data_IF_027000976969
#
_entry.id   IF_027000976969
#
_cell.length_a   1.000
_cell.length_b   1.000
_cell.length_c   1.000
_cell.angle_alpha   90.00
_cell.angle_beta   90.00
_cell.angle_gamma   90.00
#
_symmetry.space_group_name_H-M   'P 1'
#
loop_
_entity.id
_entity.type
_entity.pdbx_description
1 polymer ?
#
# COMPACT_ATOMS: atom_id res chain seq x y z
N UNK A 1 -34.71 -46.80 25.39
CA UNK A 1 -34.84 -45.25 25.45
C UNK A 1 -34.22 -44.74 24.14
N UNK A 2 -34.93 -43.87 23.47
CA UNK A 2 -34.39 -43.42 22.42
C UNK A 2 -33.76 -42.10 23.09
N UNK A 3 -33.02 -41.98 22.78
CA UNK A 3 -32.48 -40.29 23.18
C UNK A 3 -33.04 -38.96 22.50
N UNK A 4 -33.78 -38.52 23.37
CA UNK A 4 -34.42 -37.57 22.85
C UNK A 4 -33.65 -36.24 22.27
N UNK A 5 -34.18 -35.67 20.96
CA UNK A 5 -33.71 -34.41 20.17
C UNK A 5 -33.99 -32.87 21.12
N UNK A 6 -33.20 -31.76 20.91
CA UNK A 6 -33.49 -30.80 21.82
C UNK A 6 -34.57 -30.15 20.86
N UNK A 7 -35.70 -29.56 20.92
CA UNK A 7 -36.57 -28.77 20.21
C UNK A 7 -35.67 -28.17 19.30
N UNK A 8 -36.22 -28.22 17.82
CA UNK A 8 -35.71 -26.86 16.64
C UNK A 8 -36.96 -26.12 16.22
N UNK A 9 -36.88 -25.17 17.27
CA UNK A 9 -38.29 -23.92 16.69
C UNK A 9 -37.61 -22.84 15.94
N UNK A 10 -37.55 -23.04 14.99
CA UNK A 10 -36.90 -21.55 14.06
C UNK A 10 -38.39 -20.37 14.12
N UNK A 11 -39.39 -19.98 14.85
CA UNK A 11 -40.38 -19.50 14.50
C UNK A 11 -40.81 -18.76 16.26
N UNK A 12 -39.78 -19.81 17.12
CA UNK A 12 -40.04 -18.71 18.89
C UNK A 12 -39.83 -17.27 18.25
N UNK A 13 -40.75 -16.80 18.98
CA UNK A 13 -40.87 -15.78 19.53
C UNK A 13 -40.44 -14.81 20.49
N UNK A 14 -39.24 -13.83 20.31
CA UNK A 14 -38.44 -13.57 21.80
C UNK A 14 -39.43 -12.55 22.72
N UNK A 15 -40.21 -12.58 24.04
CA UNK A 15 -40.84 -11.84 24.78
C UNK A 15 -40.07 -10.69 24.48
N UNK A 16 -39.14 -10.14 25.00
CA UNK A 16 -38.02 -9.39 24.84
C UNK A 16 -37.31 -9.18 23.91
N UNK A 17 -36.60 -8.23 22.50
CA UNK A 17 -35.86 -8.83 21.77
C UNK A 17 -34.40 -8.17 22.44
N UNK A 18 -33.32 -9.17 22.30
CA UNK A 18 -32.42 -8.83 23.30
C UNK A 18 -31.42 -7.66 22.47
N UNK A 19 -31.03 -6.92 22.95
CA UNK A 19 -29.99 -6.18 22.65
C UNK A 19 -28.88 -7.02 21.63
N UNK A 20 -28.70 -6.16 20.43
CA UNK A 20 -27.31 -6.59 19.60
C UNK A 20 -26.56 -7.07 19.98
N UNK A 21 -26.09 -6.50 21.37
CA UNK A 21 -24.73 -6.19 21.79
C UNK A 21 -24.70 -7.64 22.99
N UNK A 22 -26.37 -7.70 23.33
CA UNK A 22 -25.80 -9.28 23.88
C UNK A 22 -26.05 -10.47 22.99
N UNK A 23 -26.47 -10.25 21.77
CA UNK A 23 -25.90 -11.47 20.28
C UNK A 23 -24.29 -12.00 20.40
N UNK A 24 -23.75 -10.96 20.58
CA UNK A 24 -22.50 -10.64 20.34
C UNK A 24 -21.72 -11.08 21.44
N UNK A 25 -20.76 -11.99 21.72
CA UNK A 25 -19.90 -12.20 23.40
C UNK A 25 -19.22 -11.42 23.77
N UNK A 26 -19.31 -11.34 25.25
CA UNK A 26 -18.07 -10.24 25.83
C UNK A 26 -16.99 -10.19 25.37
N UNK A 27 -16.36 -9.42 25.64
CA UNK A 27 -14.56 -9.57 24.84
C UNK A 27 -14.61 -9.70 23.52
N UNK A 28 -15.85 -9.69 22.54
CA UNK A 28 -15.45 -10.17 21.20
C UNK A 28 -14.80 -8.71 20.40
N UNK A 29 -14.43 -9.09 19.31
CA UNK A 29 -13.22 -7.78 18.59
C UNK A 29 -14.50 -6.57 18.10
N UNK A 30 -15.42 -7.07 17.93
CA UNK A 30 -16.41 -6.01 17.71
C UNK A 30 -16.82 -4.84 18.71
N UNK A 31 -16.85 -5.16 19.91
CA UNK A 31 -17.51 -4.13 21.01
C UNK A 31 -15.75 -3.84 21.45
N UNK A 32 -14.88 -3.92 21.17
CA UNK A 32 -13.25 -4.00 21.67
C UNK A 32 -12.73 -2.42 20.35
N UNK A 33 -13.40 -3.21 19.37
CA UNK A 33 -12.92 -1.98 17.87
C UNK A 33 -13.71 -0.71 18.20
N UNK A 34 -15.09 -1.21 18.46
CA UNK A 34 -15.94 0.15 18.93
C UNK A 34 -15.41 0.88 20.03
N UNK A 35 -15.34 0.19 20.58
CA UNK A 35 -14.94 1.23 22.43
C UNK A 35 -13.44 1.70 21.70
N UNK A 36 -12.52 1.34 21.47
CA UNK A 36 -11.38 1.53 21.22
C UNK A 36 -11.24 3.06 20.16
N UNK A 37 -12.14 3.20 19.05
CA UNK A 37 -12.62 4.03 18.21
C UNK A 37 -13.22 4.87 18.95
N UNK A 38 -13.84 4.60 20.11
CA UNK A 38 -14.30 5.78 21.18
C UNK A 38 -14.19 6.56 22.03
N UNK A 39 -13.02 5.65 22.74
CA UNK A 39 -12.34 6.38 23.84
C UNK A 39 -10.92 6.49 23.94
N UNK A 40 -10.26 6.04 22.51
CA UNK A 40 -8.54 5.65 22.45
C UNK A 40 -8.15 6.72 20.78
N UNK A 41 -8.79 7.05 20.13
CA UNK A 41 -8.64 7.61 19.14
C UNK A 41 -9.12 8.56 18.75
N UNK A 42 -8.64 9.67 18.47
CA UNK A 42 -8.29 10.97 18.31
C UNK A 42 -9.02 10.93 16.32
N UNK A 43 -10.33 11.13 16.06
CA UNK A 43 -11.21 11.43 15.08
C UNK A 43 -11.58 13.03 14.43
N UNK A 44 -11.11 13.93 15.53
CA UNK A 44 -11.39 15.57 14.96
C UNK A 44 -10.79 15.83 13.64
N UNK A 45 -9.60 15.28 12.58
CA UNK A 45 -9.78 15.23 11.71
C UNK A 45 -11.08 14.65 10.50
N UNK A 46 -11.14 13.89 11.38
CA UNK A 46 -12.37 13.19 10.48
C UNK A 46 -13.80 14.10 10.97
N UNK A 47 -14.33 14.66 12.54
CA UNK A 47 -15.19 15.17 12.39
C UNK A 47 -15.11 16.87 11.89
N UNK A 48 -14.44 17.33 11.97
CA UNK A 48 -14.09 18.65 11.60
C UNK A 48 -13.99 18.80 9.82
N UNK A 49 -14.19 17.61 8.98
CA UNK A 49 -14.84 17.91 7.89
C UNK A 49 -15.77 17.63 7.14
N UNK A 50 -17.26 17.20 8.40
CA UNK A 50 -18.37 17.78 8.45
C UNK A 50 -18.78 19.49 8.82
N UNK A 51 -18.30 20.56 7.72
CA UNK A 51 -18.97 21.74 8.18
C UNK A 51 -20.21 22.25 7.89
N UNK A 52 -20.49 21.36 6.81
CA UNK A 52 -22.82 21.56 6.48
C UNK A 52 -23.23 21.51 7.47
N UNK A 53 -24.44 22.86 7.71
CA UNK A 53 -25.60 22.60 8.43
C UNK A 53 -26.61 21.79 8.09
N UNK A 54 -26.82 22.41 6.33
CA UNK A 54 -27.64 21.52 5.75
C UNK A 54 -28.00 20.15 4.97
N UNK A 55 -28.75 19.66 4.81
CA UNK A 55 -29.12 18.28 4.60
C UNK A 55 -29.54 16.97 5.41
N UNK A 56 -29.57 16.16 5.07
CA UNK A 56 -30.10 14.68 5.49
C UNK A 56 -28.46 14.18 6.52
N UNK A 57 -28.76 14.20 8.09
CA UNK A 57 -27.87 13.88 8.68
C UNK A 57 -27.08 12.89 8.04
N UNK A 58 -25.76 12.81 8.23
CA UNK A 58 -24.61 11.88 7.63
C UNK A 58 -24.57 10.82 9.16
N UNK A 59 -24.20 9.59 8.79
CA UNK A 59 -23.62 8.58 9.63
C UNK A 59 -22.73 8.81 10.13
N UNK A 60 -22.86 8.95 12.43
CA UNK A 60 -21.59 8.87 12.62
C UNK A 60 -20.45 8.33 12.41
N UNK A 61 -19.32 9.61 12.22
CA UNK A 61 -18.01 9.27 11.33
C UNK A 61 -16.73 8.29 12.80
N UNK A 62 -17.34 8.05 13.62
CA UNK A 62 -16.51 7.12 14.50
C UNK A 62 -17.49 5.91 14.31
N UNK A 63 -19.01 5.58 13.92
CA UNK A 63 -19.23 4.74 13.54
C UNK A 63 -19.15 4.20 12.46
N UNK A 64 -18.60 4.94 11.47
CA UNK A 64 -18.00 4.62 9.65
C UNK A 64 -16.50 4.18 9.86
N UNK A 65 -15.72 4.67 11.15
CA UNK A 65 -14.70 4.60 11.41
C UNK A 65 -14.71 3.02 12.25
N UNK A 66 -15.25 2.78 13.19
CA UNK A 66 -15.39 1.34 13.66
C UNK A 66 -15.81 0.21 12.35
N UNK A 67 -16.58 0.31 11.80
CA UNK A 67 -17.40 -0.43 10.52
C UNK A 67 -15.77 -0.75 9.82
N UNK A 68 -15.65 0.22 8.96
CA UNK A 68 -14.25 0.02 8.61
C UNK A 68 -12.70 -0.50 8.85
N UNK A 69 -12.46 0.00 10.50
CA UNK A 69 -11.71 -1.12 11.18
C UNK A 69 -11.83 -2.56 11.22
N UNK A 70 -13.02 -2.59 11.92
CA UNK A 70 -13.75 -3.79 11.68
C UNK A 70 -13.57 -4.78 10.94
N UNK A 71 -14.06 -4.06 9.81
CA UNK A 71 -14.08 -4.85 8.46
C UNK A 71 -12.84 -5.13 7.97
N UNK A 72 -11.88 -4.55 8.10
CA UNK A 72 -10.65 -4.51 7.25
C UNK A 72 -9.91 -5.74 8.11
N UNK A 73 -9.64 -5.63 9.66
CA UNK A 73 -9.76 -6.76 10.65
C UNK A 73 -9.90 -8.13 10.76
N UNK A 74 -11.39 -8.23 10.27
CA UNK A 74 -12.15 -9.52 9.27
C UNK A 74 -11.33 -9.59 7.89
N UNK A 75 -11.06 -9.11 7.41
CA UNK A 75 -10.45 -8.98 5.86
C UNK A 75 -11.60 -9.39 4.57
N UNK A 76 -12.50 -7.77 5.47
CA UNK A 76 -13.94 -7.70 4.75
C UNK A 76 -13.39 -6.11 3.73
N UNK A 77 -12.88 -5.93 2.82
CA UNK A 77 -12.12 -4.91 2.05
C UNK A 77 -12.89 -4.34 1.43
N UNK A 78 -13.70 -4.92 0.70
CA UNK A 78 -14.39 -4.08 -0.06
C UNK A 78 -16.04 -3.82 -0.04
N UNK A 79 -16.30 -1.94 0.07
CA UNK A 79 -17.53 -1.41 0.32
C UNK A 79 -19.04 -2.22 0.28
N UNK A 80 -18.98 -3.04 -1.18
CA UNK A 80 -20.47 -3.92 -1.05
C UNK A 80 -20.27 -5.11 -0.17
N UNK A 81 -19.13 -5.45 -0.25
CA UNK A 81 -19.30 -6.74 0.97
C UNK A 81 -19.41 -6.25 2.62
N UNK A 82 -18.77 -4.97 2.50
CA UNK A 82 -18.98 -4.32 4.13
C UNK A 82 -20.75 -4.02 4.21
N UNK A 83 -21.15 -3.35 3.39
CA UNK A 83 -22.43 -3.01 3.15
C UNK A 83 -23.45 -4.55 3.58
N UNK A 84 -23.31 -5.65 2.67
CA UNK A 84 -23.61 -6.55 2.76
C UNK A 84 -23.59 -7.40 4.70
N UNK A 85 -22.21 -7.18 4.37
CA UNK A 85 -22.60 -7.68 6.15
C UNK A 85 -23.05 -6.61 6.72
N UNK A 86 -23.16 -5.91 7.03
CA UNK A 86 -24.01 -5.35 8.14
C UNK A 86 -25.15 -5.44 7.79
N UNK A 87 -25.68 -6.14 6.57
CA UNK A 87 -27.17 -6.64 6.97
C UNK A 87 -27.33 -8.15 7.10
N UNK A 88 -26.20 -9.09 6.72
CA UNK A 88 -26.36 -10.44 7.36
C UNK A 88 -25.45 -10.46 8.16
N UNK A 89 -24.46 -9.79 8.99
CA UNK A 89 -23.76 -10.50 10.18
C UNK A 89 -24.00 -9.75 11.18
N UNK A 90 -24.25 -10.45 12.58
CA UNK A 90 -24.53 -9.89 13.88
C UNK A 90 -23.35 -9.34 13.90
N UNK A 91 -22.38 -9.42 14.12
CA UNK A 91 -21.06 -8.65 14.51
C UNK A 91 -21.03 -7.14 14.36
N UNK A 92 -21.08 -7.06 13.02
CA UNK A 92 -21.43 -6.20 11.99
C UNK A 92 -22.26 -5.16 12.07
N UNK A 93 -23.85 -5.56 12.95
CA UNK A 93 -24.65 -5.27 13.11
C UNK A 93 -24.69 -4.36 14.42
N UNK A 94 -23.74 -5.37 15.48
CA UNK A 94 -23.47 -4.63 16.90
C UNK A 94 -22.18 -4.04 16.70
N UNK A 95 -21.57 -3.37 15.60
CA UNK A 95 -20.42 -2.54 15.20
C UNK A 95 -20.93 -1.20 15.07
N UNK A 96 -22.44 -1.34 13.96
CA UNK A 96 -22.73 -0.62 13.27
C UNK A 96 -24.42 0.63 14.74
N UNK A 97 -24.59 -0.81 15.48
CA UNK A 97 -25.67 -0.30 15.85
C UNK A 97 -27.20 -0.54 15.27
N UNK A 98 -27.31 -1.86 14.44
CA UNK A 98 -28.40 -1.82 13.45
C UNK A 98 -28.08 -0.80 11.58
N UNK A 99 -27.30 -0.01 12.09
CA UNK A 99 -27.44 0.73 11.12
C UNK A 99 -26.88 0.06 9.91
N UNK A 100 -27.26 0.86 8.75
CA UNK A 100 -27.09 -0.09 7.16
C UNK A 100 -26.98 0.75 6.41
N UNK A 101 -25.06 1.17 6.15
CA UNK A 101 -24.61 2.34 5.47
C UNK A 101 -24.62 1.19 4.31
N UNK A 102 -25.11 1.87 3.25
CA UNK A 102 -25.15 1.69 1.43
C UNK A 102 -23.35 1.61 0.79
N UNK A 103 -23.06 0.46 0.23
CA UNK A 103 -22.19 0.28 -0.34
C UNK A 103 -21.29 1.72 -0.85
N UNK A 104 -22.10 3.12 -1.43
CA UNK A 104 -21.82 4.10 -2.18
C UNK A 104 -21.16 4.82 -0.67
N UNK A 105 -22.39 5.01 -0.14
CA UNK A 105 -21.82 5.98 2.02
C UNK A 105 -20.42 5.15 2.45
N UNK A 106 -20.28 3.75 2.40
CA UNK A 106 -19.05 3.43 2.81
C UNK A 106 -17.77 3.69 1.98
N UNK A 107 -18.25 3.71 0.51
CA UNK A 107 -16.71 4.40 -0.31
C UNK A 107 -16.47 5.30 -0.20
N UNK A 108 -17.31 6.72 -0.31
CA UNK A 108 -17.51 7.58 -0.24
C UNK A 108 -16.49 8.33 1.51
N UNK A 109 -17.21 7.70 2.33
CA UNK A 109 -16.64 8.29 3.70
C UNK A 109 -15.23 7.38 3.60
N UNK A 110 -14.57 6.43 2.89
CA UNK A 110 -13.25 5.82 2.87
C UNK A 110 -12.77 7.11 1.72
N UNK A 111 -13.53 7.39 0.77
CA UNK A 111 -12.75 8.11 -0.25
C UNK A 111 -12.12 9.36 0.58
N UNK A 112 -13.20 10.02 0.87
CA UNK A 112 -13.45 11.67 1.37
C UNK A 112 -12.44 11.24 2.69
N UNK A 113 -12.19 10.29 3.43
CA UNK A 113 -11.20 10.81 4.81
C UNK A 113 -10.30 9.64 4.90
N UNK A 114 -9.39 9.50 3.72
CA UNK A 114 -8.34 8.42 2.82
C UNK A 114 -7.18 8.29 4.20
N UNK A 115 -7.01 9.81 4.04
CA UNK A 115 -5.39 10.43 4.37
C UNK A 115 -5.26 10.02 6.52
N UNK A 116 -6.71 10.76 6.67
CA UNK A 116 -7.18 10.50 8.40
C UNK A 116 -7.27 8.93 9.00
N UNK A 117 -8.04 8.55 8.58
CA UNK A 117 -7.70 7.25 8.46
C UNK A 117 -6.65 6.60 7.87
N UNK A 118 -5.60 6.83 7.67
CA UNK A 118 -4.27 6.52 7.55
C UNK A 118 -3.61 7.12 8.32
N UNK A 119 -3.96 7.85 9.17
CA UNK A 119 -2.94 8.51 10.25
C UNK A 119 -3.46 8.10 11.55
N UNK A 120 -4.55 7.05 11.58
CA UNK A 120 -4.94 5.68 12.54
C UNK A 120 -3.72 5.33 12.98
N UNK A 121 -3.07 4.66 11.96
CA UNK A 121 -1.79 3.52 12.12
C UNK A 121 -0.92 4.05 13.11
N UNK A 122 -0.60 5.44 13.20
CA UNK A 122 0.23 5.94 14.56
C UNK A 122 -0.81 5.78 15.83
N UNK A 123 -1.47 6.21 16.16
CA UNK A 123 -2.49 6.17 17.14
C UNK A 123 -2.19 4.65 17.84
N UNK A 124 -2.96 3.75 16.76
CA UNK A 124 -2.84 2.18 17.18
C UNK A 124 -1.72 1.93 17.67
N UNK A 125 -0.34 2.27 16.63
CA UNK A 125 0.70 1.88 17.05
C UNK A 125 0.97 2.39 18.35
N UNK A 126 0.94 3.90 18.73
CA UNK A 126 1.36 3.93 20.11
C UNK A 126 0.54 3.60 21.07
N UNK A 127 -0.66 3.33 21.11
CA UNK A 127 -1.47 2.22 22.01
C UNK A 127 -0.85 0.28 22.24
N UNK A 128 -0.49 -0.05 20.61
CA UNK A 128 0.16 -1.36 20.95
C UNK A 128 1.27 -1.14 21.98
N UNK A 129 2.35 0.17 21.62
CA UNK A 129 3.39 0.48 22.50
C UNK A 129 2.95 0.92 23.96
N UNK A 130 2.73 1.32 24.21
CA UNK A 130 1.55 1.42 25.77
C UNK A 130 1.49 0.14 25.82
N UNK A 131 0.48 -0.91 25.72
CA UNK A 131 0.42 -2.31 25.94
C UNK A 131 1.67 -3.21 26.55
N UNK A 132 2.69 -2.77 25.71
CA UNK A 132 4.00 -3.16 25.80
C UNK A 132 4.08 -4.80 24.85
N UNK A 133 3.72 -4.12 23.72
CA UNK A 133 3.67 -5.14 22.38
C UNK A 133 4.63 -4.59 21.31
N UNK A 134 5.26 -3.22 21.69
CA UNK A 134 6.25 -2.93 20.94
C UNK A 134 7.75 -2.91 21.74
N UNK A 135 8.55 -3.24 21.52
CA UNK A 135 10.04 -3.42 22.59
C UNK A 135 11.11 -2.41 21.63
N UNK A 136 11.28 -3.04 20.17
CA UNK A 136 12.38 -2.08 19.76
C UNK A 136 13.46 -2.83 20.11
N UNK A 137 13.74 -3.91 20.18
CA UNK A 137 14.51 -4.82 20.00
C UNK A 137 15.61 -5.41 19.30
N UNK A 138 14.47 -5.89 17.98
CA UNK A 138 14.75 -6.72 17.22
C UNK A 138 13.84 -5.61 16.05
N UNK A 139 14.22 -5.30 15.11
CA UNK A 139 13.33 -5.02 13.86
C UNK A 139 13.31 -5.76 12.80
N UNK A 140 12.26 -6.60 12.12
CA UNK A 140 12.64 -6.87 10.92
C UNK A 140 12.08 -6.27 9.59
N UNK A 141 12.91 -5.77 8.65
CA UNK A 141 12.33 -5.16 7.35
C UNK A 141 12.14 -5.65 6.08
N UNK A 142 11.48 -6.29 5.57
CA UNK A 142 10.77 -6.58 3.98
C UNK A 142 9.70 -5.90 3.38
N UNK A 143 10.36 -6.04 1.88
CA UNK A 143 8.64 -5.88 0.91
C UNK A 143 7.98 -6.61 0.62
N UNK A 144 7.28 -6.79 0.14
CA UNK A 144 5.94 -7.42 -0.59
C UNK A 144 5.31 -6.40 -1.73
N UNK A 145 5.23 -7.89 -3.24
CA UNK A 145 4.64 -7.39 -4.10
C UNK A 145 3.02 -7.73 -4.34
N UNK A 146 2.48 -6.34 -3.70
CA UNK A 146 0.78 -6.87 -4.24
C UNK A 146 0.64 -6.22 -5.48
N UNK A 147 -0.39 -6.89 -6.06
CA UNK A 147 -1.80 -6.33 -6.99
C UNK A 147 -2.22 -4.71 -7.11
N UNK A 148 -1.32 -3.95 -7.98
CA UNK A 148 -2.50 -2.77 -8.71
C UNK A 148 -3.94 -3.46 -9.23
N UNK A 149 -4.82 -2.45 -8.97
CA UNK A 149 -6.11 -2.22 -9.68
C UNK A 149 -6.32 -2.21 -10.92
N UNK A 150 -5.32 -2.78 -11.54
CA UNK A 150 -4.48 -2.92 -13.05
C UNK A 150 -4.11 -4.14 -14.02
N UNK A 151 -4.91 -4.15 -14.60
CA UNK A 151 -4.78 -4.89 -15.54
C UNK A 151 -3.53 -5.05 -16.01
N UNK A 152 -2.35 -5.97 -16.40
CA UNK A 152 -0.93 -5.75 -17.20
C UNK A 152 -1.12 -5.44 -18.61
N UNK A 153 -2.47 -6.02 -18.98
CA UNK A 153 -2.51 -5.73 -20.61
C UNK A 153 -3.15 -4.56 -20.94
N UNK A 154 -3.13 -3.95 -20.23
CA UNK A 154 -3.47 -2.21 -20.30
C UNK A 154 -2.04 -0.97 -20.04
N UNK A 155 -0.95 -1.72 -20.01
CA UNK A 155 0.52 -1.58 -19.78
C UNK A 155 0.79 -1.61 -20.96
N UNK A 156 1.23 -0.07 -22.01
CA UNK A 156 2.03 -0.20 -23.01
C UNK A 156 3.39 0.49 -23.36
N UNK A 157 4.31 -0.24 -23.92
CA UNK A 157 6.14 0.34 -23.91
C UNK A 157 5.52 1.65 -24.28
N UNK A 158 7.12 2.30 -24.30
CA UNK A 158 7.47 3.99 -25.24
C UNK A 158 7.56 3.60 -26.34
N UNK A 159 8.05 2.66 -26.85
CA UNK A 159 8.31 2.29 -28.89
C UNK A 159 6.95 2.05 -29.09
N UNK A 160 6.25 1.06 -28.37
CA UNK A 160 5.01 0.84 -29.06
C UNK A 160 3.49 1.99 -29.18
N UNK A 161 4.00 2.79 -28.03
CA UNK A 161 3.60 4.53 -27.87
C UNK A 161 3.50 4.91 -29.38
N UNK A 162 4.68 5.23 -29.54
CA UNK A 162 5.29 5.93 -30.54
C UNK A 162 4.98 5.49 -32.15
N UNK A 163 4.82 4.52 -32.50
CA UNK A 163 4.03 3.56 -33.81
C UNK A 163 2.66 3.99 -33.57
N UNK A 164 1.44 3.48 -32.32
CA UNK A 164 0.29 3.42 -32.65
C UNK A 164 -0.55 4.51 -32.71
N UNK A 165 0.27 5.84 -31.87
CA UNK A 165 -0.19 7.45 -31.99
C UNK A 165 0.00 7.71 -33.40
N UNK A 166 0.55 7.88 -33.99
CA UNK A 166 1.07 8.65 -35.44
C UNK A 166 -0.46 7.86 -36.52
N UNK A 167 -0.44 6.61 -36.05
CA UNK A 167 -1.50 5.61 -37.11
C UNK A 167 -3.18 5.95 -36.22
N UNK A 168 -2.84 6.15 -35.19
CA UNK A 168 -4.37 6.52 -34.43
C UNK A 168 -4.71 7.69 -34.99
N UNK A 169 -4.26 9.04 -34.81
CA UNK A 169 -4.26 9.97 -35.07
C UNK A 169 -4.45 10.25 -36.82
N UNK A 170 -3.62 9.93 -37.59
CA UNK A 170 -4.00 9.67 -38.84
C UNK A 170 -5.73 9.35 -39.23
N UNK A 171 -5.93 8.05 -38.41
CA UNK A 171 -6.97 7.32 -38.69
C UNK A 171 -8.44 8.34 -37.79
N UNK A 172 -8.04 9.00 -36.81
CA UNK A 172 -9.29 10.20 -36.30
C UNK A 172 -9.02 11.38 -36.97
N UNK A 173 -7.79 11.74 -37.54
CA UNK A 173 -7.82 12.63 -38.58
C UNK A 173 -9.13 12.46 -39.96
N UNK A 174 -8.66 11.24 -40.31
CA UNK A 174 -9.33 11.02 -41.57
C UNK A 174 -11.17 11.23 -41.23
N UNK A 175 -11.56 10.71 -40.35
CA UNK A 175 -12.57 10.50 -39.78
C UNK A 175 -13.71 11.72 -39.79
N UNK A 176 -12.56 13.09 -38.68
CA UNK A 176 -12.83 14.29 -38.87
C UNK A 176 -13.20 14.88 -40.23
N UNK A 177 -12.42 14.85 -41.05
CA UNK A 177 -12.13 15.38 -41.99
C UNK A 177 -13.33 14.83 -43.17
N UNK A 178 -13.65 13.54 -43.14
CA UNK A 178 -14.72 12.92 -43.74
C UNK A 178 -16.39 13.76 -43.30
N UNK A 179 -16.30 13.49 -41.94
CA UNK A 179 -17.31 14.12 -41.24
C UNK A 179 -17.76 15.77 -41.38
N UNK A 180 -16.46 16.90 -41.52
CA UNK A 180 -16.51 17.81 -41.91
C UNK A 180 -17.20 18.49 -43.44
N UNK A 181 -16.69 17.41 -44.32
CA UNK A 181 -16.80 17.33 -45.67
C UNK A 181 -18.41 16.87 -45.97
N UNK A 182 -18.95 15.98 -45.07
CA UNK A 182 -20.37 15.05 -44.76
C UNK A 182 -21.20 16.54 -44.39
N UNK A 183 -20.89 17.50 -43.19
CA UNK A 183 -21.42 18.55 -42.99
C UNK A 183 -21.71 19.70 -44.13
N UNK A 184 -20.55 19.86 -44.63
CA UNK A 184 -20.51 21.05 -45.37
C UNK A 184 -21.73 20.45 -46.58
N UNK A 185 -21.71 19.46 -47.09
CA UNK A 185 -22.60 18.86 -47.89
C UNK A 185 -23.76 18.99 -47.98
N UNK A 186 -24.28 18.35 -46.12
CA UNK A 186 -25.41 18.99 -45.86
C UNK A 186 -26.14 20.32 -45.22
N UNK A 187 -25.59 21.07 -45.06
CA UNK A 187 -25.54 22.18 -45.12
C UNK A 187 -26.14 22.98 -46.13
N UNK A 188 -25.48 22.67 -47.34
CA UNK A 188 -25.85 23.18 -48.60
C UNK A 188 -26.94 22.28 -48.76
N UNK A 189 -27.80 21.06 -48.75
CA UNK A 189 -28.47 21.05 -48.81
C UNK A 189 -30.07 20.99 -48.05
N UNK A 190 -29.51 20.89 -46.64
CA UNK A 190 -30.80 21.36 -45.79
C UNK A 190 -30.85 22.32 -45.03
N UNK A 191 -29.81 23.60 -45.06
CA UNK A 191 -29.49 24.30 -43.99
C UNK A 191 -28.97 24.05 -42.61
N UNK A 192 -28.42 25.17 -41.71
CA UNK A 192 -27.38 25.16 -40.81
C UNK A 192 -28.06 24.95 -39.63
N UNK A 193 -29.44 24.58 -39.10
CA UNK A 193 -29.96 24.16 -37.80
C UNK A 193 -30.55 22.47 -37.46
N UNK A 194 -29.84 21.47 -38.56
CA UNK A 194 -29.82 20.95 -38.10
C UNK A 194 -28.31 20.02 -38.17
N UNK A 195 -28.01 20.06 -36.79
CA UNK A 195 -26.56 19.18 -36.61
C UNK A 195 -26.61 18.02 -36.08
N UNK A 196 -26.73 17.04 -36.72
CA UNK A 196 -26.14 15.45 -35.97
C UNK A 196 -25.02 15.46 -35.49
N UNK A 197 -24.33 16.03 -34.13
CA UNK A 197 -23.61 16.23 -33.86
C UNK A 197 -22.82 15.66 -32.73
N UNK A 198 -23.18 14.57 -33.16
CA UNK A 198 -22.51 12.92 -32.37
C UNK A 198 -21.78 12.33 -33.60
N UNK A 199 -20.52 12.89 -32.79
CA UNK A 199 -19.07 11.54 -33.68
C UNK A 199 -19.81 9.95 -33.20
N UNK A 200 -19.50 9.26 -34.27
CA UNK A 200 -20.10 7.83 -33.91
C UNK A 200 -18.98 7.16 -32.43
N UNK A 201 -19.62 6.30 -31.52
CA UNK A 201 -19.22 5.98 -30.24
C UNK A 201 -17.54 5.35 -30.43
N UNK A 202 -17.67 4.71 -31.55
CA UNK A 202 -16.45 4.07 -31.70
C UNK A 202 -15.24 5.05 -32.26
N UNK A 203 -15.41 6.40 -33.16
CA UNK A 203 -14.47 7.32 -32.78
C UNK A 203 -14.25 7.35 -31.37
N UNK A 204 -15.35 8.50 -30.70
CA UNK A 204 -15.11 8.79 -29.34
C UNK A 204 -13.85 7.87 -28.71
N UNK A 205 -14.16 6.50 -28.45
CA UNK A 205 -13.28 5.77 -27.99
C UNK A 205 -12.05 5.57 -29.02
N UNK A 206 -11.86 6.15 -30.10
CA UNK A 206 -10.81 6.48 -30.32
C UNK A 206 -9.76 7.43 -30.20
N UNK A 207 -10.29 8.36 -30.12
CA UNK A 207 -10.18 9.52 -29.55
C UNK A 207 -9.50 9.56 -27.97
N UNK A 208 -10.68 9.20 -27.55
CA UNK A 208 -10.04 9.01 -25.94
C UNK A 208 -8.91 7.99 -25.72
N UNK A 209 -8.54 7.40 -26.32
CA UNK A 209 -7.53 5.81 -26.47
C UNK A 209 -6.15 7.18 -27.09
N UNK A 210 -5.78 8.04 -28.36
CA UNK A 210 -5.16 8.85 -28.52
C UNK A 210 -4.62 9.54 -27.66
N UNK A 211 -5.30 9.98 -27.22
CA UNK A 211 -5.37 11.17 -26.09
C UNK A 211 -4.84 10.72 -24.37
N UNK A 212 -5.26 9.72 -24.02
CA UNK A 212 -4.43 8.35 -23.20
C UNK A 212 -3.33 7.87 -23.49
N UNK A 213 -3.25 7.79 -24.96
CA UNK A 213 -1.76 7.60 -25.39
C UNK A 213 -0.56 8.68 -25.60
N UNK A 214 -1.07 9.67 -25.78
CA UNK A 214 -0.21 11.10 -25.89
C UNK A 214 -0.25 11.46 -24.39
N UNK A 215 -0.91 11.34 -23.30
CA UNK A 215 -0.62 11.85 -21.97
C UNK A 215 0.64 10.56 -21.69
N UNK A 216 0.35 9.62 -21.88
CA UNK A 216 1.21 8.52 -21.07
C UNK A 216 2.38 8.47 -21.65
N UNK A 217 2.75 8.96 -23.07
CA UNK A 217 3.97 9.52 -23.89
C UNK A 217 4.79 10.70 -23.28
N UNK A 218 3.98 11.88 -22.79
CA UNK A 218 4.65 13.08 -22.66
C UNK A 218 5.20 12.78 -21.20
N UNK A 219 4.37 12.23 -20.71
CA UNK A 219 4.28 11.66 -18.63
C UNK A 219 5.66 11.03 -18.41
N UNK A 220 6.14 10.12 -19.72
CA UNK A 220 7.51 9.24 -19.33
C UNK A 220 8.03 9.85 -20.21
N UNK A 221 8.75 10.94 -20.83
CA UNK A 221 9.15 11.77 -21.58
C UNK A 221 9.37 12.89 -20.27
N UNK A 222 8.45 13.47 -19.69
CA UNK A 222 8.92 14.13 -18.45
C UNK A 222 9.39 14.10 -17.17
N UNK A 223 9.25 12.05 -17.29
CA UNK A 223 9.93 11.60 -15.59
C UNK A 223 11.68 11.08 -16.56
N UNK A 224 11.51 11.11 -17.86
CA UNK A 224 12.95 10.68 -18.27
C UNK A 224 13.71 12.08 -18.59
N UNK A 225 13.12 13.31 -18.67
CA UNK A 225 13.92 14.36 -18.97
C UNK A 225 14.54 14.76 -16.99
N UNK A 226 12.97 14.53 -16.53
CA UNK A 226 13.01 14.99 -14.72
C UNK A 226 14.66 13.79 -14.35
N UNK A 227 15.10 12.81 -14.78
CA UNK A 227 15.77 11.93 -14.28
C UNK A 227 17.40 12.19 -14.78
N UNK A 228 16.97 12.56 -15.56
CA UNK A 228 18.75 12.87 -16.73
C UNK A 228 19.09 14.31 -16.29
N UNK A 229 18.02 14.78 -15.76
CA UNK A 229 18.40 16.38 -14.87
C UNK A 229 19.00 16.04 -13.46
N UNK A 230 18.41 15.29 -13.26
CA UNK A 230 18.34 15.13 -11.77
C UNK A 230 20.16 14.10 -11.65
N UNK A 231 20.36 13.10 -12.68
CA UNK A 231 21.94 12.40 -13.18
C UNK A 231 22.81 13.74 -13.36
N UNK A 232 22.60 14.78 -14.29
CA UNK A 232 23.75 16.24 -14.57
C UNK A 232 24.19 16.46 -13.43
N UNK A 233 22.87 16.70 -12.10
CA UNK A 233 23.25 17.27 -10.99
C UNK A 233 24.17 16.43 -9.82
N UNK A 234 23.60 14.68 -9.97
CA UNK A 234 24.63 13.80 -9.44
C UNK A 234 26.06 14.14 -9.61
N UNK A 235 26.09 13.93 -10.46
CA UNK A 235 27.30 14.05 -11.45
C UNK A 235 28.28 15.57 -10.96
N UNK A 236 27.84 16.29 -11.15
CA UNK A 236 28.05 18.03 -10.21
C UNK A 236 28.52 17.76 -9.15
N UNK A 237 27.07 17.46 -8.20
CA UNK A 237 27.64 17.42 -6.80
C UNK A 237 29.18 16.28 -6.48
N UNK A 238 29.08 14.94 -7.01
CA UNK A 238 30.18 14.29 -7.25
C UNK A 238 31.67 14.84 -7.47
N UNK A 239 31.25 15.66 -8.29
CA UNK A 239 32.37 16.26 -9.17
C UNK A 239 32.94 17.45 -7.33
N UNK A 240 31.99 18.20 -7.44
CA UNK A 240 32.99 18.74 -6.28
C UNK A 240 33.01 18.42 -5.21
N UNK A 241 32.56 17.72 -4.63
CA UNK A 241 33.19 16.48 -3.55
C UNK A 241 34.14 16.32 -3.68
N UNK A 242 34.30 15.69 -4.68
CA UNK A 242 35.70 15.22 -5.30
C UNK A 242 37.01 16.27 -5.13
N UNK A 243 36.52 17.53 -5.40
CA UNK A 243 37.60 18.84 -5.32
C UNK A 243 37.80 19.13 -3.91
N UNK A 244 36.53 19.22 -3.13
CA UNK A 244 36.43 19.44 -1.74
C UNK A 244 37.08 18.34 -0.62
N UNK A 245 37.29 17.58 -1.00
CA UNK A 245 37.62 16.16 -0.54
C UNK A 245 36.77 15.31 0.55
N UNK A 246 35.66 16.07 0.33
CA UNK A 246 34.18 15.46 0.74
C UNK A 246 33.68 14.44 -0.05
N UNK A 247 33.00 13.68 1.10
CA UNK A 247 32.62 11.73 0.58
C UNK A 247 31.66 12.46 -0.81
N UNK A 248 31.60 11.78 -2.00
CA UNK A 248 30.41 12.44 -2.66
C UNK A 248 29.14 11.52 -2.37
N UNK A 249 27.94 12.42 -2.58
CA UNK A 249 27.08 11.94 -2.02
C UNK A 249 26.02 10.77 -3.18
N UNK A 250 25.13 10.48 -2.36
CA UNK A 250 24.42 8.94 -3.05
C UNK A 250 23.63 9.06 -4.15
N UNK A 251 24.06 8.74 -4.97
CA UNK A 251 23.12 9.36 -6.68
C UNK A 251 21.55 9.79 -6.49
N UNK A 252 20.79 10.07 -6.60
CA UNK A 252 19.51 10.50 -6.73
C UNK A 252 19.07 9.14 -7.80
N UNK A 253 19.52 8.95 -8.94
CA UNK A 253 19.41 7.92 -10.27
C UNK A 253 20.26 7.09 -10.30
N UNK A 254 19.84 5.91 -9.60
CA UNK A 254 21.01 4.33 -10.03
C UNK A 254 20.95 3.65 -11.25
N UNK A 255 19.89 3.58 -11.51
CA UNK A 255 19.13 2.45 -12.65
C UNK A 255 18.34 3.77 -13.97
N UNK A 256 19.14 4.40 -14.78
CA UNK A 256 18.63 5.37 -15.31
C UNK A 256 17.72 4.78 -16.65
N UNK A 257 16.22 5.02 -16.50
CA UNK A 257 15.39 4.89 -17.65
C UNK A 257 15.17 5.09 -19.06
N UNK A 258 16.18 6.54 -18.92
CA UNK A 258 16.04 6.75 -20.49
C UNK A 258 17.56 6.99 -21.03
N UNK A 259 18.06 7.14 -22.42
CA UNK A 259 18.97 7.22 -22.82
C UNK A 259 19.36 8.69 -22.28
N UNK A 260 20.93 8.37 -22.56
CA UNK A 260 21.77 9.82 -22.61
C UNK A 260 21.17 11.23 -22.95
N UNK A 261 20.72 11.19 -23.91
CA UNK A 261 19.50 12.42 -24.75
C UNK A 261 18.57 12.71 -23.67
N UNK A 262 18.07 12.03 -22.80
CA UNK A 262 17.07 12.09 -21.53
C UNK A 262 15.70 11.74 -22.42
N UNK A 263 15.74 11.17 -23.56
CA UNK A 263 14.60 10.41 -24.01
C UNK A 263 14.30 8.85 -23.19
N UNK A 264 12.97 8.85 -22.82
CA UNK A 264 12.62 7.32 -22.45
C UNK A 264 13.66 5.94 -23.04
N UNK A 265 13.88 4.77 -22.26
CA UNK A 265 14.09 3.77 -22.90
C UNK A 265 12.95 3.39 -23.58
N UNK A 266 12.91 2.47 -24.98
CA UNK A 266 11.62 1.93 -25.54
C UNK A 266 10.94 1.22 -24.95
N UNK A 267 11.80 0.16 -23.97
CA UNK A 267 11.03 -1.05 -22.94
C UNK A 267 10.04 -0.61 -21.73
N UNK A 268 10.62 1.30 -21.63
CA UNK A 268 9.70 1.62 -20.59
C UNK A 268 8.02 1.90 -20.88
N UNK A 269 7.68 1.44 -19.58
CA UNK A 269 6.17 0.96 -19.76
C UNK A 269 5.45 1.84 -18.49
N UNK A 270 4.27 2.13 -19.36
CA UNK A 270 3.20 2.83 -18.19
C UNK A 270 2.23 2.04 -18.71
N UNK A 271 0.81 2.29 -17.63
CA UNK A 271 -0.33 1.45 -17.39
C UNK A 271 -1.36 2.37 -17.41
N UNK A 272 -2.13 2.28 -18.35
CA UNK A 272 -3.52 3.23 -18.70
C UNK A 272 -4.79 3.64 -17.48
N UNK A 273 -4.49 2.52 -16.73
CA UNK A 273 -5.63 2.39 -15.73
C UNK A 273 -5.33 3.21 -14.33
N UNK A 274 -3.87 2.55 -14.32
CA UNK A 274 -2.85 3.29 -13.05
C UNK A 274 -1.55 3.47 -13.25
N UNK A 275 -1.57 4.67 -13.71
CA UNK A 275 0.07 5.17 -14.55
C UNK A 275 1.40 4.90 -13.33
N UNK A 276 0.86 5.25 -12.22
CA UNK A 276 1.92 4.96 -11.32
C UNK A 276 2.66 3.25 -10.48
N UNK A 277 1.34 2.38 -10.77
CA UNK A 277 1.98 1.05 -10.68
C UNK A 277 3.26 0.62 -11.72
N UNK A 278 3.99 -0.59 -11.40
CA UNK A 278 4.86 -0.59 -12.26
C UNK A 278 4.71 -2.44 -12.84
N UNK A 279 5.13 -2.59 -14.13
CA UNK A 279 5.22 -4.29 -13.94
C UNK A 279 6.29 -4.80 -13.42
N UNK A 280 6.30 -5.41 -12.03
CA UNK A 280 6.65 -6.24 -11.20
C UNK A 280 6.71 -7.30 -11.26
N UNK A 281 8.31 -8.35 -11.56
CA UNK A 281 8.57 -9.91 -11.42
C UNK A 281 8.37 -10.60 -10.17
N UNK A 282 7.15 -11.52 -10.17
CA UNK A 282 6.72 -12.45 -9.33
C UNK A 282 7.67 -13.54 -9.14
N UNK A 283 7.10 -14.70 -8.49
CA UNK A 283 7.79 -16.06 -9.04
C UNK A 283 6.78 -16.80 -9.94
N UNK A 284 5.31 -16.00 -10.04
CA UNK A 284 4.23 -16.88 -11.04
C UNK A 284 4.27 -15.82 -12.06
N UNK A 285 5.56 -15.09 -12.33
CA UNK A 285 5.49 -14.21 -13.67
C UNK A 285 5.57 -12.75 -13.23
N UNK A 286 5.20 -12.10 -14.33
CA UNK A 286 4.92 -11.06 -14.11
C UNK A 286 3.48 -10.15 -13.75
N UNK A 287 3.31 -9.66 -12.68
CA UNK A 287 1.97 -8.61 -12.33
C UNK A 287 2.52 -6.88 -12.57
N UNK A 288 1.32 -6.38 -12.81
CA UNK A 288 1.32 -5.28 -12.55
C UNK A 288 0.61 -4.74 -10.43
N UNK A 289 1.79 -3.99 -10.02
CA UNK A 289 1.75 -3.75 -8.84
C UNK A 289 2.71 -3.10 -8.51
N UNK A 290 2.48 -2.78 -6.85
CA UNK A 290 3.38 -1.49 -6.24
C UNK A 290 4.39 -2.73 -5.26
N UNK A 291 5.45 -2.32 -4.59
CA UNK A 291 6.30 -2.81 -3.55
C UNK A 291 5.80 -2.51 -2.21
N UNK A 292 4.95 -2.73 -1.03
CA UNK A 292 4.52 -2.95 -0.21
C UNK A 292 5.70 -3.02 1.28
N UNK A 293 6.02 -1.98 1.90
CA UNK A 293 6.87 -1.75 2.53
C UNK A 293 6.59 -2.43 4.38
N UNK A 294 7.00 -3.20 4.55
CA UNK A 294 6.45 -3.48 6.34
C UNK A 294 8.29 -3.65 7.50
N UNK A 295 8.68 -2.42 8.19
CA UNK A 295 9.22 -2.66 9.63
C UNK A 295 8.48 -3.45 10.74
N UNK A 296 8.82 -4.77 11.00
CA UNK A 296 7.95 -5.49 11.74
C UNK A 296 8.51 -5.94 13.12
N UNK A 297 8.25 -5.19 14.40
CA UNK A 297 8.75 -5.67 15.69
C UNK A 297 8.72 -7.24 16.10
N UNK A 298 9.81 -7.55 16.81
CA UNK A 298 10.11 -9.08 16.81
C UNK A 298 9.48 -9.51 17.90
N UNK A 299 8.98 -8.71 18.90
CA UNK A 299 8.44 -9.70 20.42
C UNK A 299 7.10 -9.78 19.90
N UNK A 300 6.11 -9.43 19.09
CA UNK A 300 4.52 -9.44 19.07
C UNK A 300 4.09 -9.26 17.60
N UNK A 301 5.16 -9.18 16.30
CA UNK A 301 4.67 -9.04 15.05
C UNK A 301 3.79 -7.69 14.93
N UNK A 302 4.08 -6.34 16.11
CA UNK A 302 3.37 -5.54 15.12
C UNK A 302 4.34 -4.80 14.15
N UNK A 303 3.60 -3.82 13.39
CA UNK A 303 4.46 -3.11 12.28
C UNK A 303 4.04 -1.88 13.18
N UNK A 304 5.49 -1.47 13.22
CA UNK A 304 6.37 -0.50 13.46
C UNK A 304 6.83 1.07 12.48
N UNK A 305 6.84 0.02 11.59
CA UNK A 305 6.73 1.67 10.19
C UNK A 305 6.72 0.56 8.72
N UNK A 306 5.83 1.31 7.68
CA UNK A 306 5.20 1.59 6.55
C UNK A 306 5.27 1.94 5.62
N UNK A 307 6.01 1.96 4.44
CA UNK A 307 5.67 2.47 3.28
C UNK A 307 5.61 1.56 1.74
N UNK A 308 4.73 2.32 0.87
CA UNK A 308 4.95 1.77 -0.42
C UNK A 308 6.10 2.28 -1.57
N UNK A 309 6.26 1.58 -2.06
CA UNK A 309 7.67 1.58 -3.16
C UNK A 309 6.49 1.70 -4.55
N UNK A 310 6.95 2.47 -5.43
CA UNK A 310 6.18 2.12 -7.47
C UNK A 310 7.43 1.10 -7.89
N UNK A 311 8.58 1.10 -7.01
CA UNK A 311 10.18 0.39 -7.43
C UNK A 311 10.23 -1.23 -7.26
N UNK A 312 10.56 -1.85 -7.97
CA UNK A 312 10.97 -3.40 -7.83
C UNK A 312 11.99 -3.16 -6.29
N UNK A 313 13.02 -2.84 -6.39
CA UNK A 313 14.18 -2.95 -5.68
C UNK A 313 14.11 -2.26 -4.18
N UNK A 314 14.50 -2.42 -3.67
CA UNK A 314 13.80 -2.72 -1.94
C UNK A 314 14.96 -1.66 -1.59
N UNK A 315 16.18 -0.70 -1.90
CA UNK A 315 17.66 0.08 -1.80
C UNK A 315 17.25 1.13 -1.11
N UNK A 316 16.13 1.57 -1.65
CA UNK A 316 15.90 2.91 -1.34
C UNK A 316 14.86 3.08 -0.04
N UNK A 317 14.19 1.80 0.44
CA UNK A 317 13.34 1.94 1.56
C UNK A 317 14.34 2.15 2.62
N UNK A 318 15.38 1.79 3.38
CA UNK A 318 15.73 1.69 4.53
C UNK A 318 16.22 2.49 5.33
N UNK A 319 17.10 3.47 5.15
CA UNK A 319 16.87 5.16 5.08
C UNK A 319 15.39 5.79 5.83
N UNK A 320 14.64 5.70 4.76
CA UNK A 320 13.37 6.17 5.41
C UNK A 320 12.49 5.82 5.82
N UNK A 321 12.72 4.60 5.64
CA UNK A 321 12.21 3.43 7.18
C UNK A 321 12.60 3.46 9.11
N UNK A 322 13.77 3.77 8.61
CA UNK A 322 14.56 3.76 10.12
C UNK A 322 13.82 5.50 10.70
N UNK A 323 13.79 6.16 9.53
CA UNK A 323 13.31 8.02 9.80
C UNK A 323 12.05 7.82 10.46
N UNK A 324 11.08 7.20 9.43
CA UNK A 324 9.68 6.35 10.48
C UNK A 324 9.61 5.96 11.48
N UNK A 325 10.28 4.75 11.83
CA UNK A 325 10.48 3.87 13.33
C UNK A 325 10.54 4.92 14.31
N UNK A 326 11.59 6.05 13.80
CA UNK A 326 11.37 7.43 14.83
C UNK A 326 10.50 8.12 14.83
N UNK A 327 10.23 8.63 14.06
CA UNK A 327 8.55 9.41 13.96
C UNK A 327 7.40 8.88 14.72
N UNK A 328 7.33 7.56 14.65
CA UNK A 328 6.21 7.17 14.73
C UNK A 328 5.96 6.66 16.49
N UNK A 329 7.35 6.48 17.16
CA UNK A 329 7.72 5.58 18.12
C UNK A 329 8.39 6.53 19.40
N UNK A 330 9.56 7.63 18.68
CA UNK A 330 10.10 8.79 19.42
C UNK A 330 11.41 7.84 19.16
N UNK A 331 11.97 6.92 19.07
CA UNK A 331 13.20 5.78 19.39
C UNK A 331 13.77 4.86 18.15
N UNK A 332 14.77 4.83 17.84
CA UNK A 332 14.90 4.07 17.01
C UNK A 332 15.05 2.02 18.03
N UNK A 333 14.96 1.24 16.72
CA UNK A 333 15.43 0.03 17.22
C UNK A 333 16.67 -0.38 17.68
N UNK A 334 17.23 -1.51 18.62
CA UNK A 334 18.43 -1.32 18.70
C UNK A 334 19.17 -2.40 17.41
N UNK A 335 18.19 -3.42 17.11
CA UNK A 335 18.67 -4.58 15.81
C UNK A 335 17.60 -4.39 14.64
N UNK A 336 18.42 -4.21 13.58
CA UNK A 336 17.58 -4.45 12.26
C UNK A 336 18.27 -5.44 11.32
N UNK A 337 17.11 -6.43 11.09
CA UNK A 337 17.76 -7.07 9.68
C UNK A 337 17.15 -6.97 8.83
N UNK A 338 17.50 -7.00 7.28
CA UNK A 338 16.46 -7.21 5.88
C UNK A 338 17.68 -7.96 5.04
N UNK A 339 16.94 -7.82 3.82
CA UNK A 339 17.34 -9.12 2.99
C UNK A 339 18.51 -8.33 2.00
N UNK A 340 19.14 -9.01 1.06
CA UNK A 340 20.07 -8.30 0.01
C UNK A 340 19.80 -7.67 -0.50
N UNK A 341 18.35 -7.39 -1.00
CA UNK A 341 17.38 -6.07 -1.76
C UNK A 341 17.80 -4.70 -1.13
N UNK A 342 18.00 -4.75 0.28
CA UNK A 342 18.39 -3.39 1.53
C UNK A 342 19.99 -3.04 1.39
N UNK A 343 20.64 -4.13 0.64
CA UNK A 343 22.52 -3.80 1.49
C UNK A 343 23.06 -3.08 -0.05
N UNK A 344 23.13 -1.69 0.57
CA UNK A 344 24.29 -1.10 0.01
C UNK A 344 25.30 -0.04 1.15
N UNK A 345 26.55 0.29 0.58
CA UNK A 345 27.39 1.41 1.39
C UNK A 345 26.65 2.07 2.02
N UNK A 346 25.73 2.59 1.62
CA UNK A 346 25.16 3.87 2.11
C UNK A 346 23.91 3.39 3.45
N UNK A 347 23.48 2.21 3.05
CA UNK A 347 22.53 1.85 3.85
C UNK A 347 22.95 1.45 4.76
N UNK A 348 23.95 0.93 5.07
CA UNK A 348 24.77 0.35 5.98
C UNK A 348 25.46 1.45 7.22
N UNK A 349 25.91 2.32 6.23
CA UNK A 349 26.63 3.36 6.31
C UNK A 349 25.45 4.29 7.84
N UNK A 350 24.12 4.12 7.13
CA UNK A 350 22.62 5.12 7.82
C UNK A 350 22.67 4.16 9.12
N UNK A 351 22.72 2.90 9.23
CA UNK A 351 22.24 2.27 10.11
C UNK A 351 23.92 2.27 11.49
N UNK A 352 24.72 2.68 11.05
CA UNK A 352 25.50 2.88 12.10
C UNK A 352 25.80 4.42 12.16
N UNK A 353 25.50 5.18 11.75
CA UNK A 353 24.99 6.99 11.84
C UNK A 353 24.04 7.10 12.60
N UNK A 354 22.59 5.86 12.75
CA UNK A 354 21.95 5.96 13.88
C UNK A 354 21.90 4.93 14.97
N UNK A 355 23.35 4.04 14.96
CA UNK A 355 23.65 3.39 16.08
C UNK A 355 22.27 1.70 16.45
N UNK A 356 21.98 1.68 14.97
CA UNK A 356 21.23 0.18 14.76
C UNK A 356 22.43 -0.76 14.32
N UNK A 357 21.93 -1.07 15.30
CA UNK A 357 23.04 -2.81 15.01
C UNK A 357 22.42 -3.62 13.54
N UNK A 358 22.72 -3.38 12.24
CA UNK A 358 22.52 -4.32 11.03
C UNK A 358 22.88 -5.54 11.08
N UNK A 359 21.50 -6.57 10.22
CA UNK A 359 22.02 -8.00 9.85
C UNK A 359 21.47 -8.06 8.56
N UNK A 360 22.09 -7.53 7.66
CA UNK A 360 21.59 -6.62 6.29
C UNK A 360 22.25 -8.48 5.30
N UNK A 361 21.79 -9.37 4.35
CA UNK A 361 22.53 -10.19 4.08
C UNK A 361 23.10 -9.58 2.81
N UNK A 362 24.42 -9.74 2.17
CA UNK A 362 25.45 -9.33 1.29
C UNK A 362 25.43 -10.27 0.23
N UNK A 363 24.19 -11.45 0.18
CA UNK A 363 24.69 -12.28 -1.35
C UNK A 363 23.20 -13.24 -1.05
N UNK A 364 22.45 -13.73 -2.15
CA UNK A 364 21.90 -14.84 -1.68
C UNK A 364 22.12 -15.77 -1.32
N UNK A 365 21.57 -16.47 -0.34
CA UNK A 365 21.39 -18.00 0.41
C UNK A 365 20.58 -18.57 -0.42
N UNK A 366 21.37 -19.78 -1.19
CA UNK A 366 20.51 -21.12 -1.67
C UNK A 366 20.16 -21.87 -0.34
N UNK A 367 19.03 -22.45 -0.32
CA UNK A 367 18.04 -23.38 0.61
C UNK A 367 19.21 -24.26 0.82
N UNK A 368 19.52 -24.43 1.76
CA UNK A 368 20.09 -25.60 3.17
C UNK A 368 21.93 -25.42 3.45
N UNK A 369 22.00 -24.03 2.88
CA UNK A 369 23.22 -23.58 3.52
C UNK A 369 23.42 -22.89 4.29
N UNK A 370 24.61 -23.09 4.59
CA UNK A 370 24.31 -21.93 6.57
C UNK A 370 25.12 -20.11 6.68
N UNK A 371 25.55 -20.28 4.93
CA UNK A 371 26.03 -19.08 5.01
C UNK A 371 25.72 -18.41 3.65
N UNK A 372 25.19 -17.23 3.37
CA UNK A 372 24.98 -16.45 1.85
C UNK A 372 26.12 -16.54 1.32
N UNK A 373 26.50 -17.18 0.10
CA UNK A 373 27.44 -17.02 -0.80
C UNK A 373 27.26 -15.21 -1.25
N UNK A 374 28.15 -14.84 -0.33
CA UNK A 374 28.25 -13.35 -0.96
C UNK A 374 28.99 -12.89 -2.75
N UNK A 375 27.92 -12.08 -2.96
CA UNK A 375 27.92 -11.51 -4.31
C UNK A 375 28.45 -10.06 -3.94
N UNK A 376 28.50 -9.55 -2.51
CA UNK A 376 28.68 -8.17 -2.10
C UNK A 376 29.68 -8.28 -1.30
N UNK A 377 30.42 -7.45 -1.16
CA UNK A 377 31.26 -7.39 0.35
C UNK A 377 32.42 -8.34 -0.23
N UNK A 378 33.11 -8.20 -1.31
CA UNK A 378 34.63 -8.73 -1.40
C UNK A 378 35.81 -8.30 -1.01
N UNK A 379 35.73 -6.67 -1.07
CA UNK A 379 36.40 -5.75 -1.50
C UNK A 379 36.73 -5.50 0.47
N UNK A 380 38.09 -5.66 1.18
CA UNK A 380 37.87 -4.96 2.11
C UNK A 380 38.26 -4.05 2.65
N UNK A 381 37.80 -3.43 3.91
CA UNK A 381 37.36 -1.94 3.82
C UNK A 381 36.57 -1.95 4.33
N UNK A 382 35.68 -2.05 3.26
CA UNK A 382 33.96 -1.89 3.02
C UNK A 382 33.05 -2.41 4.12
N UNK A 383 32.13 -1.66 4.42
CA UNK A 383 30.96 -1.70 5.12
C UNK A 383 30.18 -2.76 5.11
N UNK A 384 30.17 -3.26 3.23
CA UNK A 384 29.15 -4.46 2.91
C UNK A 384 30.68 -5.45 3.09
N UNK A 385 32.11 -5.59 3.40
CA UNK A 385 32.77 -6.68 3.68
C UNK A 385 32.72 -7.05 5.24
N UNK A 386 32.61 -5.81 5.96
CA UNK A 386 32.62 -5.76 7.38
C UNK A 386 31.38 -6.48 8.09
N UNK A 387 29.98 -6.19 7.25
CA UNK A 387 28.55 -7.00 7.25
C UNK A 387 28.55 -8.42 7.18
N UNK A 388 29.60 -8.51 5.94
CA UNK A 388 29.74 -10.10 5.48
C UNK A 388 30.29 -10.72 6.42
N UNK A 389 31.33 -10.35 7.11
CA UNK A 389 32.04 -11.09 8.53
C UNK A 389 31.11 -11.15 9.48
N UNK A 390 30.27 -10.01 9.63
CA UNK A 390 29.74 -10.08 10.60
C UNK A 390 28.27 -11.78 10.50
N UNK A 391 27.87 -11.21 9.63
CA UNK A 391 26.74 -12.57 9.23
C UNK A 391 27.51 -14.13 9.40
N UNK A 392 28.55 -13.87 8.63
CA UNK A 392 29.74 -15.75 8.62
C UNK A 392 30.06 -15.76 9.88
N UNK A 393 30.49 -14.99 10.92
CA UNK A 393 30.92 -15.26 12.66
C UNK A 393 29.59 -15.92 13.11
N UNK A 394 28.42 -14.90 12.93
CA UNK A 394 26.84 -15.68 13.62
C UNK A 394 26.69 -16.59 13.38
N UNK A 395 26.82 -17.41 11.99
CA UNK A 395 26.20 -18.92 11.57
C UNK A 395 25.11 -18.69 11.67
N UNK A 396 24.53 -19.98 12.13
CA UNK A 396 23.36 -20.29 12.22
C UNK A 396 22.78 -19.32 13.65
N UNK A 397 23.55 -18.94 14.39
CA UNK A 397 22.80 -18.14 15.88
C UNK A 397 23.16 -16.77 15.14
N UNK A 398 23.21 -16.66 13.75
CA UNK A 398 23.00 -14.93 13.72
C UNK A 398 21.86 -14.76 13.49
N UNK A 399 21.46 -13.26 14.03
CA UNK A 399 19.81 -12.70 14.22
C UNK A 399 19.41 -12.48 12.77
N UNK A 400 20.35 -12.23 11.59
CA UNK A 400 19.55 -12.87 10.53
C UNK A 400 18.54 -13.46 10.79
N UNK A 401 18.44 -14.75 10.89
CA UNK A 401 17.37 -15.27 11.14
C UNK A 401 15.78 -14.99 11.77
N UNK A 402 16.09 -14.12 12.36
CA UNK A 402 15.00 -13.74 12.86
C UNK A 402 14.29 -13.17 11.76
N UNK A 403 14.64 -12.29 10.41
CA UNK A 403 13.99 -12.14 9.59
C UNK A 403 12.39 -12.75 9.05
N UNK A 404 13.12 -14.23 8.88
CA UNK A 404 12.06 -15.05 8.55
C UNK A 404 11.10 -15.13 9.54
N UNK A 405 11.36 -15.49 10.57
CA UNK A 405 10.45 -15.62 11.74
C UNK A 405 9.61 -14.16 12.26
N UNK A 406 9.71 -13.44 11.51
CA UNK A 406 9.22 -11.79 11.95
C UNK A 406 8.35 -11.48 11.09
N UNK A 407 9.21 -11.31 9.96
CA UNK A 407 8.29 -10.06 9.02
C UNK A 407 7.71 -11.10 7.74
N UNK A 408 8.01 -12.65 7.38
CA UNK A 408 7.56 -13.48 6.86
C UNK A 408 5.84 -14.01 7.19
N UNK A 409 5.65 -14.03 8.60
CA UNK A 409 4.51 -14.58 8.56
C UNK A 409 3.67 -13.76 9.01
N UNK A 410 3.73 -12.14 8.60
CA UNK A 410 2.91 -11.17 9.03
C UNK A 410 2.65 -10.86 7.53
N UNK A 411 3.32 -10.85 6.60
CA UNK A 411 3.34 -10.90 4.88
C UNK A 411 2.63 -12.06 4.76
N UNK A 412 2.32 -13.30 5.15
CA UNK A 412 1.85 -14.74 5.34
C UNK A 412 0.06 -14.46 5.69
N UNK A 413 -0.18 -13.78 7.09
CA UNK A 413 -1.64 -13.50 7.76
C UNK A 413 -2.08 -12.52 6.34
N UNK A 414 -1.30 -11.15 6.13
CA UNK A 414 -2.32 -10.58 5.01
C UNK A 414 -2.62 -11.16 4.00
N UNK A 415 -1.96 -11.66 3.60
CA UNK A 415 -2.60 -12.07 2.36
C UNK A 415 -3.15 -13.58 2.48
N UNK A 416 -2.87 -14.67 3.41
CA UNK A 416 -3.90 -15.59 3.45
C UNK A 416 -4.89 -15.56 4.52
N UNK A 417 -4.53 -15.16 5.67
CA UNK A 417 -5.66 -14.96 6.89
C UNK A 417 -6.75 -13.88 6.55
N UNK A 418 -5.94 -13.28 5.66
CA UNK A 418 -6.84 -11.39 5.54
C UNK A 418 -7.14 -11.38 4.35
N UNK A 419 -6.90 -12.44 3.23
CA UNK A 419 -7.18 -12.25 2.11
C UNK A 419 -6.96 -10.96 1.17
N UNK A 420 -5.56 -10.37 1.35
CA UNK A 420 -5.82 -9.44 1.24
C UNK A 420 -4.70 -9.13 0.11
N UNK A 421 -4.57 -9.38 -0.96
CA UNK A 421 -3.85 -10.03 -2.47
C UNK A 421 -3.64 -8.61 -3.32
N UNK A 422 -4.45 -7.38 -3.59
CA UNK A 422 -4.87 -6.73 -4.35
C UNK A 422 -5.69 -5.45 -3.89
N UNK A 423 -4.49 -4.23 -4.25
CA UNK A 423 -5.27 -3.44 -4.10
C UNK A 423 -6.48 -2.88 -4.62
N UNK A 424 -7.59 -1.97 -3.96
CA UNK A 424 -8.39 -1.68 -4.59
C UNK A 424 -9.04 -0.38 -5.07
N UNK A 425 -7.84 0.40 -4.74
CA UNK A 425 -7.35 2.10 -4.60
C UNK A 425 -6.25 1.79 -5.70
N UNK A 426 -6.64 3.26 -6.40
CA UNK A 426 -5.67 3.74 -7.86
C UNK A 426 -4.95 4.94 -7.43
N UNK A 427 -3.33 4.96 -7.89
CA UNK A 427 -2.86 5.79 -7.44
C UNK A 427 -1.78 5.91 -6.10
N UNK A 428 -0.74 6.45 -6.08
CA UNK A 428 0.47 6.33 -5.35
C UNK A 428 -0.03 6.82 -3.76
N UNK A 429 -0.50 7.60 -4.00
CA UNK A 429 -1.26 8.59 -2.51
C UNK A 429 -2.39 7.66 -1.97
N UNK A 430 -3.36 6.92 -2.61
CA UNK A 430 -4.37 6.39 -2.54
C UNK A 430 -4.35 5.35 -1.89
N UNK A 431 -3.05 4.15 -2.32
CA UNK A 431 -2.71 3.14 -2.54
C UNK A 431 -2.15 3.24 -1.12
N UNK A 432 -1.03 4.48 -0.90
CA UNK A 432 -0.27 4.13 0.16
C UNK A 432 -0.90 4.56 1.60
N UNK A 433 -2.41 5.39 1.51
CA UNK A 433 -2.95 5.15 2.72
C UNK A 433 -4.06 3.84 2.77
N UNK A 434 -4.37 3.00 1.57
CA UNK A 434 -4.51 1.98 1.77
C UNK A 434 -4.04 0.74 2.22
N UNK A 435 -2.55 0.75 2.15
CA UNK A 435 -1.59 0.11 2.74
C UNK A 435 -1.46 0.66 4.10
N UNK A 436 -1.78 1.52 4.59
CA UNK A 436 -1.02 1.98 6.17
C UNK A 436 -2.63 1.91 6.96
N UNK A 437 -4.04 1.31 5.73
CA UNK A 437 -4.84 0.75 6.79
C UNK A 437 -5.46 -0.97 6.62
N UNK A 438 -4.35 -1.25 6.24
CA UNK A 438 -4.14 -2.82 6.14
C UNK A 438 -3.25 -3.35 7.18
N UNK A 439 -2.06 -2.08 7.46
CA UNK A 439 -1.23 -2.67 8.08
C UNK A 439 -1.89 -1.70 9.76
N UNK A 440 -2.65 -0.76 9.68
CA UNK A 440 -3.61 -0.76 11.34
C UNK A 440 -4.42 -1.85 11.66
N UNK A 441 -5.39 -2.39 10.38
CA UNK A 441 -5.92 -3.53 10.85
C UNK A 441 -5.02 -4.96 11.32
N UNK A 442 -3.75 -5.07 10.79
CA UNK A 442 -2.52 -6.17 11.24
C UNK A 442 -2.83 -5.76 12.26
N UNK A 443 -2.49 -4.56 12.80
CA UNK A 443 -1.81 -4.32 14.59
C UNK A 443 -2.98 -4.40 15.55
N UNK A 444 -4.13 -4.20 14.65
CA UNK A 444 -5.54 -4.30 15.80
C UNK A 444 -5.55 -5.34 15.96
N UNK A 445 -5.60 -6.50 14.62
CA UNK A 445 -5.18 -7.75 15.40
C UNK A 445 -4.24 -8.38 16.39
N UNK A 446 -3.41 -7.83 16.39
CA UNK A 446 -1.99 -8.10 17.66
C UNK A 446 -3.04 -7.47 19.42
N UNK A 447 -3.45 -6.26 18.91
CA UNK A 447 -3.80 -5.44 20.46
C UNK A 447 -5.22 -6.09 20.59
N UNK A 448 -6.22 -6.37 19.93
CA UNK A 448 -7.80 -6.73 20.72
C UNK A 448 -7.16 -7.82 21.85
N UNK A 449 -6.93 -9.38 21.08
CA UNK A 449 -6.55 -10.23 22.13
C UNK A 449 -5.69 -9.65 23.82
N UNK A 450 -4.92 -8.43 23.78
CA UNK A 450 -4.60 -8.13 24.95
C UNK A 450 -5.63 -7.37 25.36
N UNK A 451 -6.10 -6.46 24.49
CA UNK A 451 -7.39 -5.36 25.33
C UNK A 451 -8.35 -6.38 26.10
N UNK A 452 -8.87 -7.63 25.28
CA UNK A 452 -10.09 -8.47 25.77
C UNK A 452 -9.34 -9.09 27.30
N UNK A 453 -8.48 -9.37 27.21
CA UNK A 453 -8.08 -10.33 28.45
C UNK A 453 -7.35 -9.07 29.78
N UNK A 454 -7.20 -7.49 29.61
CA UNK A 454 -7.08 -6.75 30.35
C UNK A 454 -8.87 -6.37 31.05
N UNK A 455 -9.74 -6.42 29.71
CA UNK A 455 -11.18 -6.11 30.42
C UNK A 455 -11.79 -7.18 31.40
N UNK A 456 -11.42 -8.69 30.98
CA UNK A 456 -11.63 -9.89 31.81
C UNK A 456 -11.05 -9.61 32.91
N UNK A 457 -9.63 -9.32 33.67
CA UNK A 457 -8.86 -9.27 34.40
C UNK A 457 -9.75 -7.74 35.44
N UNK A 458 -10.09 -6.75 34.82
CA UNK A 458 -10.85 -5.62 35.61
C UNK A 458 -12.11 -5.95 35.80
N UNK A 459 -12.59 -7.13 34.97
CA UNK A 459 -14.28 -6.92 35.43
C UNK A 459 -14.26 -7.98 36.53
N UNK A 460 -13.24 -8.65 36.96
CA UNK A 460 -13.22 -9.61 38.17
C UNK A 460 -13.06 -8.83 39.45
#
# INVERSE_FOLDING_TARGET
>A
MSKGFRDWDVEQVWLLPPSVQELVPEGHRAHLVRELVRESLDLSAIFNAYKRERGSPPFNPAMMTALLLYAYTQGVFSSRKIARACEERIDFMAVTGMQRPEHRTVCEFRRRHLAALGALFVQVLRICQKMGLVKLGHVALDGTKIKANASKHKAMSYERMKEVEPELAAEVGKWLTQAESEDGDEDVKHGVDRRGDELPEHIVKKQQRLERIREAKAALEAEAAAEAEARKQDKRDAKQAAETGEQAPTPRVKHPRHHVDGTPNPKTQRNFTDPESKLMKTKDGFMQGYNAQAAVDASSQVIVAEMLLTEQNDVGALAPMLTRIRQNLGRQARELSADTGYCSEANLRELSRRHVRGYVATGRQKHGTSAPRAQLGKVPGTRTYAMRLRLARGGFRSRYRLRKQVVEPVFGQMKSAMGFTQFLLRGVQKVSCEWRLICTAHNLRKLLPVLGRAAFVLSR
#
